data_IF_375796357606
#
_entry.id   IF_375796357606
#
_cell.length_a   1.000
_cell.length_b   1.000
_cell.length_c   1.000
_cell.angle_alpha   90.00
_cell.angle_beta   90.00
_cell.angle_gamma   90.00
#
_symmetry.space_group_name_H-M   'P 1'
#
loop_
_entity.id
_entity.type
_entity.pdbx_description
1 polymer ?
#
# COMPACT_ATOMS: atom_id res chain seq x y z
N UNK A 1 13.84 2.04 30.74
CA UNK A 1 14.04 3.50 29.23
C UNK A 1 12.98 3.33 28.69
N UNK A 2 12.31 4.44 29.08
CA UNK A 2 11.21 5.15 28.52
C UNK A 2 11.54 5.39 26.38
N UNK A 3 11.36 4.27 26.06
CA UNK A 3 11.23 4.80 24.48
C UNK A 3 10.85 5.97 23.49
N UNK A 4 11.96 6.92 23.23
CA UNK A 4 11.25 8.89 22.72
C UNK A 4 10.01 8.51 21.79
N UNK A 5 10.30 7.08 20.93
CA UNK A 5 9.12 7.29 19.67
C UNK A 5 7.89 7.14 20.53
N UNK A 6 7.72 6.61 21.71
CA UNK A 6 6.21 6.75 22.74
C UNK A 6 5.24 7.56 22.32
N UNK A 7 6.25 8.57 22.85
CA UNK A 7 5.63 10.22 23.19
C UNK A 7 5.09 10.88 21.61
N UNK A 8 6.28 10.21 20.67
CA UNK A 8 5.91 11.49 18.96
C UNK A 8 4.82 10.35 18.16
N UNK A 9 4.16 9.32 18.12
CA UNK A 9 3.80 8.61 17.38
C UNK A 9 3.00 9.51 16.70
N UNK A 10 2.32 10.38 17.30
CA UNK A 10 1.74 11.45 16.09
C UNK A 10 2.44 11.99 14.83
N UNK A 11 3.34 12.87 15.49
CA UNK A 11 4.67 13.28 14.84
C UNK A 11 5.35 12.73 13.98
N UNK A 12 5.79 11.29 14.14
CA UNK A 12 6.76 10.42 13.49
C UNK A 12 5.43 10.00 12.31
N UNK A 13 4.36 9.51 12.98
CA UNK A 13 3.44 9.10 11.58
C UNK A 13 3.58 10.57 10.46
N UNK A 14 2.77 11.31 11.28
CA UNK A 14 3.19 12.66 10.26
C UNK A 14 4.27 13.31 9.01
N UNK A 15 5.68 13.41 9.77
CA UNK A 15 7.05 12.67 8.77
C UNK A 15 7.08 11.60 8.23
N UNK A 16 6.89 10.44 8.59
CA UNK A 16 6.85 9.61 7.87
C UNK A 16 6.43 9.20 6.56
N UNK A 17 5.26 9.74 6.48
CA UNK A 17 3.50 9.72 5.97
C UNK A 17 4.25 10.72 4.75
N UNK A 18 4.32 12.25 5.14
CA UNK A 18 4.50 13.25 4.04
C UNK A 18 5.76 12.68 3.19
N UNK A 19 6.90 12.23 3.97
CA UNK A 19 8.19 11.83 3.69
C UNK A 19 7.96 10.55 2.53
N UNK A 20 6.95 9.37 2.59
CA UNK A 20 6.65 7.98 1.74
C UNK A 20 5.80 8.72 0.77
N UNK A 21 4.40 9.84 0.97
CA UNK A 21 3.77 9.99 -0.16
C UNK A 21 4.52 11.06 -1.27
N UNK A 22 5.72 11.90 -0.59
CA UNK A 22 5.98 12.85 -1.03
C UNK A 22 6.91 12.35 -2.08
N UNK A 23 7.75 10.61 -1.57
CA UNK A 23 8.42 9.92 -2.86
C UNK A 23 7.95 9.65 -3.72
N UNK A 24 5.86 9.10 -3.62
CA UNK A 24 5.24 8.49 -4.48
C UNK A 24 4.51 9.70 -5.41
N UNK A 25 4.72 10.97 -4.87
CA UNK A 25 4.63 11.96 -5.91
C UNK A 25 5.75 12.59 -6.52
N UNK A 26 6.78 12.67 -6.01
CA UNK A 26 8.19 12.97 -6.60
C UNK A 26 8.25 11.70 -7.91
N UNK A 27 8.14 10.47 -7.47
CA UNK A 27 7.96 9.38 -8.54
C UNK A 27 7.09 9.90 -9.41
N UNK A 28 6.10 10.03 -9.24
CA UNK A 28 4.60 10.06 -10.43
C UNK A 28 4.90 11.34 -11.43
N UNK A 29 5.51 12.74 -10.07
CA UNK A 29 5.46 13.92 -11.07
C UNK A 29 7.47 13.97 -12.35
N UNK A 30 7.71 12.88 -12.13
CA UNK A 30 8.84 12.60 -13.15
C UNK A 30 10.52 13.61 -12.08
N UNK A 31 10.11 13.85 -10.96
CA UNK A 31 11.24 14.66 -10.09
C UNK A 31 12.60 13.80 -10.72
N UNK A 32 12.26 12.12 -10.17
CA UNK A 32 13.52 11.40 -9.89
C UNK A 32 14.20 11.24 -10.95
N UNK A 33 15.98 11.66 -10.60
CA UNK A 33 17.00 11.73 -11.43
C UNK A 33 16.63 9.98 -12.27
N UNK A 34 16.37 10.02 -13.39
CA UNK A 34 16.20 8.41 -14.39
C UNK A 34 17.36 8.36 -14.41
N UNK A 35 18.43 9.01 -14.63
CA UNK A 35 20.31 8.74 -14.87
C UNK A 35 20.88 7.43 -13.85
N UNK A 36 20.20 7.39 -12.36
CA UNK A 36 20.84 6.44 -11.63
C UNK A 36 19.95 5.55 -11.61
N UNK A 37 18.92 5.17 -12.01
CA UNK A 37 18.21 4.02 -12.20
C UNK A 37 18.41 2.41 -12.92
N UNK A 38 18.95 1.47 -12.92
CA UNK A 38 19.07 0.63 -14.18
C UNK A 38 17.86 0.18 -14.96
N UNK A 39 18.18 0.32 -16.30
CA UNK A 39 17.07 -0.01 -16.73
C UNK A 39 17.41 -1.74 -17.20
N UNK A 40 16.45 -2.36 -16.89
CA UNK A 40 16.30 -3.57 -17.12
C UNK A 40 14.37 -3.90 -17.84
N UNK A 41 14.72 -3.97 -19.44
CA UNK A 41 13.49 -3.95 -20.01
C UNK A 41 12.29 -5.06 -19.63
N UNK A 42 12.86 -6.17 -19.84
CA UNK A 42 12.45 -7.55 -18.78
C UNK A 42 11.28 -7.10 -17.86
N UNK A 43 12.30 -6.44 -16.89
CA UNK A 43 11.83 -6.27 -15.18
C UNK A 43 10.80 -5.58 -15.72
N UNK A 44 10.85 -4.07 -16.85
CA UNK A 44 9.52 -3.39 -16.64
C UNK A 44 8.49 -3.59 -17.02
N UNK A 45 8.27 -5.16 -18.25
CA UNK A 45 7.19 -5.22 -18.78
C UNK A 45 6.58 -5.84 -17.66
N UNK A 46 6.81 -6.91 -16.85
CA UNK A 46 6.25 -7.79 -15.94
C UNK A 46 6.00 -7.08 -14.64
N UNK A 47 6.36 -6.00 -14.70
CA UNK A 47 6.37 -5.13 -13.17
C UNK A 47 4.65 -5.49 -12.65
N UNK A 48 3.86 -4.95 -13.84
CA UNK A 48 2.38 -5.18 -13.25
C UNK A 48 1.58 -6.27 -13.11
N UNK A 49 1.99 -7.29 -13.86
CA UNK A 49 1.63 -8.62 -13.32
C UNK A 49 2.41 -9.20 -11.47
N UNK A 50 3.53 -8.38 -11.62
CA UNK A 50 4.21 -8.94 -10.24
C UNK A 50 3.05 -8.15 -9.31
N UNK A 51 2.68 -6.62 -9.40
CA UNK A 51 2.02 -6.09 -8.89
C UNK A 51 0.80 -6.37 -7.95
N UNK A 52 0.25 -7.01 -9.14
CA UNK A 52 -0.88 -7.74 -9.24
C UNK A 52 -1.04 -8.92 -7.91
N UNK A 53 -0.13 -9.69 -8.33
CA UNK A 53 0.09 -11.17 -7.67
C UNK A 53 0.98 -10.84 -6.17
N UNK A 54 1.36 -9.33 -6.21
CA UNK A 54 2.19 -9.29 -4.68
C UNK A 54 0.45 -8.87 -3.90
N UNK A 55 -0.61 -7.78 -4.87
CA UNK A 55 -1.47 -7.00 -4.12
C UNK A 55 -2.70 -8.56 -4.00
N UNK A 56 -2.96 -9.94 -4.83
CA UNK A 56 -3.62 -10.31 -4.33
C UNK A 56 -3.14 -11.53 -3.19
N UNK A 57 -1.63 -11.55 -3.11
CA UNK A 57 -0.94 -12.19 -1.85
C UNK A 57 -1.24 -11.46 -0.62
N UNK A 58 -1.21 -9.68 -0.83
CA UNK A 58 -1.29 -9.18 0.18
C UNK A 58 -2.78 -9.35 0.80
N UNK A 59 -3.66 -9.27 0.30
CA UNK A 59 -5.23 -9.59 0.61
C UNK A 59 -5.13 -10.79 1.03
N UNK A 60 -4.77 -11.61 0.67
CA UNK A 60 -4.55 -13.57 1.06
C UNK A 60 -3.69 -13.04 2.95
N UNK A 61 -2.86 -12.45 2.69
CA UNK A 61 -2.29 -12.44 4.36
C UNK A 61 -3.19 -11.50 5.08
N UNK A 62 -3.91 -9.91 4.96
CA UNK A 62 -4.70 -9.24 5.20
C UNK A 62 -5.60 -10.03 5.66
N UNK A 63 -6.18 -11.06 5.44
CA UNK A 63 -7.77 -11.84 5.46
C UNK A 63 -7.28 -12.95 6.68
N UNK A 64 -5.99 -13.48 6.61
CA UNK A 64 -5.72 -14.38 7.34
C UNK A 64 -5.11 -13.78 8.29
N UNK A 65 -4.38 -12.74 8.88
CA UNK A 65 -4.31 -12.00 9.84
C UNK A 65 -5.19 -11.39 10.73
N UNK A 66 -6.28 -10.76 9.56
CA UNK A 66 -7.75 -10.66 10.92
C UNK A 66 -8.69 -12.06 11.26
N UNK A 67 -8.37 -12.98 10.72
CA UNK A 67 -8.91 -14.61 11.38
C UNK A 67 -8.33 -14.40 12.44
N UNK A 68 -6.49 -14.56 12.10
CA UNK A 68 -5.77 -14.88 13.81
C UNK A 68 -6.26 -13.95 14.61
N UNK A 69 -6.16 -12.57 14.66
CA UNK A 69 -6.88 -11.79 15.53
C UNK A 69 -8.10 -12.09 16.43
N UNK A 70 -8.73 -12.63 15.28
CA UNK A 70 -10.75 -13.12 16.10
C UNK A 70 -10.12 -14.67 17.13
N UNK A 71 -9.37 -14.95 16.46
CA UNK A 71 -8.62 -16.20 17.34
C UNK A 71 -7.78 -16.04 18.18
N UNK A 72 -7.63 -14.53 19.13
CA UNK A 72 -6.52 -14.07 19.72
C UNK A 72 -5.16 -14.69 19.31
N UNK A 73 -5.11 -15.42 18.16
CA UNK A 73 -3.49 -15.85 18.13
C UNK A 73 -2.69 -14.49 17.72
N UNK A 74 -2.20 -13.64 18.57
CA UNK A 74 -1.64 -12.05 18.37
C UNK A 74 -0.16 -12.34 18.05
N UNK A 75 0.78 -13.84 18.03
CA UNK A 75 1.99 -13.74 17.39
C UNK A 75 1.40 -14.12 15.82
N UNK A 76 0.98 -14.66 15.57
CA UNK A 76 0.41 -15.06 13.79
C UNK A 76 -0.33 -13.73 13.53
N UNK A 77 -1.00 -12.78 13.92
CA UNK A 77 -1.49 -12.15 13.40
C UNK A 77 -0.63 -10.66 13.10
N UNK A 78 0.56 -10.31 14.55
CA UNK A 78 1.87 -9.73 13.83
C UNK A 78 2.83 -10.38 12.36
N UNK A 79 2.57 -11.64 12.65
CA UNK A 79 3.70 -12.05 11.40
C UNK A 79 2.62 -11.81 10.21
N UNK A 80 1.11 -12.30 10.11
CA UNK A 80 0.85 -11.88 8.45
C UNK A 80 0.76 -9.82 8.22
N UNK A 81 0.29 -9.45 9.48
CA UNK A 81 0.65 -7.78 9.17
C UNK A 81 2.11 -7.88 8.73
N UNK A 82 3.16 -7.93 9.51
CA UNK A 82 4.44 -7.58 8.77
C UNK A 82 4.76 -8.03 7.43
N UNK A 83 4.26 -9.40 7.57
CA UNK A 83 4.28 -10.06 5.73
C UNK A 83 3.54 -9.09 4.73
N UNK A 84 2.07 -8.51 5.02
CA UNK A 84 1.19 -7.94 4.32
C UNK A 84 1.93 -6.42 3.77
N UNK A 85 2.77 -6.12 5.28
CA UNK A 85 3.55 -4.43 5.05
C UNK A 85 4.60 -4.62 4.24
N UNK A 86 5.23 -5.94 4.27
CA UNK A 86 6.58 -6.14 3.45
C UNK A 86 6.44 -6.11 1.65
N UNK A 87 5.08 -7.21 1.67
CA UNK A 87 4.66 -7.17 0.40
C UNK A 87 3.82 -5.52 -0.40
N UNK A 88 3.50 -5.04 0.22
CA UNK A 88 3.30 -3.15 -0.14
C UNK A 88 4.46 -2.62 0.19
N UNK A 89 5.32 -2.67 0.60
CA UNK A 89 6.38 -1.80 0.43
C UNK A 89 7.15 -2.58 -0.94
N UNK A 90 7.20 -3.45 -1.64
CA UNK A 90 7.78 -4.18 -2.65
C UNK A 90 6.78 -3.44 -3.59
N UNK A 91 5.33 -3.78 -3.72
CA UNK A 91 4.31 -3.15 -4.37
C UNK A 91 5.30 -1.64 -5.25
N UNK A 92 5.22 -1.01 -4.15
CA UNK A 92 5.66 0.54 -3.85
C UNK A 92 7.01 0.04 -4.77
N UNK A 93 7.63 -0.08 -4.31
CA UNK A 93 9.00 -0.01 -4.91
C UNK A 93 9.30 -0.40 -6.54
N UNK A 94 8.71 -1.60 -6.97
CA UNK A 94 8.22 -1.73 -8.13
C UNK A 94 7.21 -0.64 -8.94
N UNK A 95 6.15 -0.36 -8.28
CA UNK A 95 5.70 0.92 -8.98
C UNK A 95 6.21 1.94 -9.43
N UNK A 96 6.90 2.15 -8.05
CA UNK A 96 8.00 3.57 -8.21
C UNK A 96 9.29 3.31 -9.17
N UNK A 97 9.35 2.46 -9.46
CA UNK A 97 10.66 1.71 -10.50
C UNK A 97 10.52 2.14 -11.70
N UNK A 98 9.11 1.08 -12.14
CA UNK A 98 8.04 1.31 -13.13
C UNK A 98 8.24 3.08 -13.84
N UNK A 99 7.16 3.47 -13.01
CA UNK A 99 6.70 4.95 -13.68
C UNK A 99 7.81 6.09 -13.64
N UNK A 100 9.13 5.80 -13.02
CA UNK A 100 10.13 6.87 -12.79
C UNK A 100 10.59 6.18 -14.60
N UNK A 101 10.41 5.23 -14.90
CA UNK A 101 11.11 4.46 -16.19
C UNK A 101 10.26 4.75 -17.51
N UNK A 102 8.86 4.44 -17.26
CA UNK A 102 8.03 4.30 -18.58
C UNK A 102 6.84 5.11 -18.08
N UNK A 103 6.22 5.60 -19.28
CA UNK A 103 5.00 6.80 -18.96
C UNK A 103 3.73 5.95 -18.25
N UNK A 104 3.03 6.13 -18.12
CA UNK A 104 1.57 6.13 -17.19
C UNK A 104 1.54 4.66 -18.70
N UNK A 105 0.54 3.66 -18.92
CA UNK A 105 -0.33 2.85 -19.51
C UNK A 105 -1.58 3.25 -20.13
N UNK A 106 -1.80 3.73 -21.19
CA UNK A 106 -2.76 4.32 -21.57
C UNK A 106 -3.92 3.13 -22.06
N UNK A 107 -5.42 3.68 -21.62
CA UNK A 107 -6.04 2.88 -21.32
C UNK A 107 -6.56 2.43 -22.98
N UNK A 108 -7.17 1.18 -23.13
CA UNK A 108 -6.60 0.65 -24.65
C UNK A 108 -8.46 0.74 -24.97
N UNK A 109 -8.84 1.37 -24.69
CA UNK A 109 -10.69 0.42 -24.74
C UNK A 109 -11.15 1.74 -25.06
N UNK A 110 -12.81 1.74 -25.30
CA UNK A 110 -13.29 2.66 -25.44
C UNK A 110 -13.52 4.10 -24.87
N UNK A 111 -13.26 5.32 -25.14
CA UNK A 111 -13.46 6.56 -24.34
C UNK A 111 -14.73 7.00 -23.42
N UNK A 112 -15.41 6.29 -23.30
CA UNK A 112 -16.52 6.05 -22.89
C UNK A 112 -16.42 5.52 -21.39
N UNK A 113 -15.53 4.32 -21.55
CA UNK A 113 -15.32 3.58 -20.36
C UNK A 113 -14.38 3.83 -19.79
N UNK A 114 -13.06 5.06 -20.07
CA UNK A 114 -12.27 5.36 -19.74
C UNK A 114 -12.12 6.55 -18.98
N UNK A 115 -13.46 7.46 -19.04
CA UNK A 115 -14.23 8.46 -18.89
C UNK A 115 -14.91 8.01 -17.32
N UNK A 116 -15.75 7.22 -17.89
CA UNK A 116 -17.25 6.87 -16.58
C UNK A 116 -16.83 5.74 -15.89
N UNK A 117 -16.10 4.94 -15.98
CA UNK A 117 -15.55 3.64 -15.11
C UNK A 117 -13.86 3.89 -14.71
N UNK A 118 -13.22 3.87 -15.58
CA UNK A 118 -11.60 3.61 -15.35
C UNK A 118 -11.01 4.81 -14.64
N UNK A 119 -11.23 5.95 -14.73
CA UNK A 119 -10.78 7.11 -13.94
C UNK A 119 -11.21 7.32 -12.89
N UNK A 120 -12.94 7.10 -12.92
CA UNK A 120 -13.07 7.13 -10.95
C UNK A 120 -12.73 5.64 -10.31
N UNK A 121 -12.82 4.66 -11.04
CA UNK A 121 -12.22 3.49 -10.29
C UNK A 121 -10.74 3.87 -9.75
N UNK A 122 -9.91 4.43 -10.79
CA UNK A 122 -8.67 4.31 -10.78
C UNK A 122 -8.30 5.59 -10.06
N UNK A 123 -9.08 6.92 -9.68
CA UNK A 123 -9.30 7.95 -8.80
C UNK A 123 -9.67 7.63 -7.14
N UNK A 124 -10.41 6.73 -6.94
CA UNK A 124 -10.85 6.16 -5.62
C UNK A 124 -10.08 4.85 -5.02
N UNK A 125 -8.98 4.23 -5.93
CA UNK A 125 -8.14 3.57 -5.90
C UNK A 125 -6.99 4.61 -5.37
N UNK A 126 -6.22 5.55 -6.01
CA UNK A 126 -5.39 5.88 -5.57
C UNK A 126 -5.82 6.86 -4.15
N UNK A 127 -6.94 7.43 -4.33
CA UNK A 127 -7.16 8.37 -3.26
C UNK A 127 -7.10 7.48 -1.48
N UNK A 128 -7.54 5.78 -1.63
CA UNK A 128 -7.55 4.78 -0.75
C UNK A 128 -6.29 4.59 -0.40
N UNK A 129 -5.28 4.55 -1.21
CA UNK A 129 -4.08 4.17 -0.96
C UNK A 129 -3.14 4.89 -0.25
N UNK A 130 -3.28 6.68 -0.88
CA UNK A 130 -2.74 7.66 0.05
C UNK A 130 -3.27 7.42 1.57
N UNK A 131 -4.30 7.18 1.55
CA UNK A 131 -5.64 7.16 3.08
C UNK A 131 -4.82 6.23 3.79
N UNK A 132 -4.35 4.85 3.53
CA UNK A 132 -3.95 4.16 4.18
C UNK A 132 -2.13 4.34 4.46
N UNK A 133 -1.48 4.99 3.86
CA UNK A 133 -0.03 4.94 4.28
C UNK A 133 -0.08 5.63 5.69
N UNK A 134 -0.80 6.97 5.77
CA UNK A 134 -0.84 7.23 7.31
C UNK A 134 -1.59 6.39 8.49
N UNK A 135 -2.37 5.74 8.43
CA UNK A 135 -3.15 4.82 8.97
C UNK A 135 -2.40 3.50 9.65
N UNK A 136 -1.45 3.32 8.37
CA UNK A 136 -0.83 1.89 8.52
C UNK A 136 0.52 2.06 9.54
N UNK A 137 1.03 3.11 8.99
CA UNK A 137 2.29 3.95 9.81
C UNK A 137 1.80 4.18 11.41
N UNK A 138 0.63 4.75 11.61
CA UNK A 138 0.71 5.06 13.11
C UNK A 138 0.34 3.89 14.05
N UNK A 139 -0.27 2.66 13.31
CA UNK A 139 -0.43 1.45 13.70
C UNK A 139 0.50 0.44 13.53
N UNK A 140 1.63 0.49 13.03
CA UNK A 140 2.75 -0.23 12.80
C UNK A 140 3.44 0.70 13.76
N UNK A 141 3.85 2.23 14.23
CA UNK A 141 3.93 3.06 15.25
C UNK A 141 4.06 2.49 16.61
N UNK A 142 2.50 2.29 16.89
CA UNK A 142 1.83 1.83 17.94
C UNK A 142 1.99 0.25 18.35
N UNK A 143 2.49 -0.50 17.70
CA UNK A 143 2.63 -1.79 17.65
C UNK A 143 4.04 -2.15 18.36
N UNK A 144 5.22 -1.18 17.85
CA UNK A 144 6.72 -1.29 17.69
C UNK A 144 7.09 0.15 18.74
N UNK A 145 6.28 0.41 19.64
CA UNK A 145 6.65 1.49 20.29
C UNK A 145 6.23 1.19 21.67
N UNK A 146 4.73 -0.02 21.93
CA UNK A 146 4.02 -0.48 23.29
C UNK A 146 4.07 -1.63 23.16
N UNK A 147 4.26 -2.83 24.45
CA UNK A 147 3.92 -3.61 25.03
C UNK A 147 2.37 -4.23 24.47
N UNK A 148 2.18 -5.28 24.29
CA UNK A 148 1.01 -6.18 23.59
C UNK A 148 -0.02 -5.27 24.66
N UNK A 149 0.37 -5.31 25.80
CA UNK A 149 -0.79 -5.32 27.00
C UNK A 149 -1.16 -4.30 27.18
N UNK A 150 -0.38 -3.08 27.03
CA UNK A 150 -0.36 -1.49 26.64
C UNK A 150 -1.26 -1.34 25.37
N UNK A 151 -1.28 -2.33 24.01
CA UNK A 151 -2.02 -2.12 22.59
C UNK A 151 -3.40 -1.93 22.44
N UNK A 152 -4.04 -3.03 23.22
CA UNK A 152 -5.59 -3.12 24.06
C UNK A 152 -6.11 -1.73 24.21
N UNK A 153 -5.26 -0.46 25.30
CA UNK A 153 -5.78 0.80 25.93
C UNK A 153 -5.14 1.61 24.51
N UNK A 154 -4.69 1.31 23.24
CA UNK A 154 -4.90 2.21 22.14
C UNK A 154 -5.92 2.08 21.42
N UNK A 155 -5.60 3.16 20.62
CA UNK A 155 -6.69 3.00 19.38
C UNK A 155 -6.45 2.10 18.28
N UNK A 156 -5.36 1.13 18.80
CA UNK A 156 -4.64 0.48 17.74
C UNK A 156 -5.86 -0.47 16.72
N UNK A 157 -6.84 -0.86 17.67
CA UNK A 157 -7.97 -1.99 17.13
C UNK A 157 -8.93 -1.41 16.18
N UNK A 158 -9.41 0.11 16.95
CA UNK A 158 -10.23 0.58 15.53
C UNK A 158 -9.86 1.22 14.64
N UNK A 159 -8.50 2.04 14.83
CA UNK A 159 -7.53 2.32 13.43
C UNK A 159 -7.05 1.16 12.40
N UNK A 160 -6.57 0.00 13.29
CA UNK A 160 -6.19 -1.13 12.53
C UNK A 160 -7.37 -1.68 11.58
N UNK A 161 -8.99 -1.73 12.50
CA UNK A 161 -9.36 -2.05 11.73
C UNK A 161 -10.16 -1.34 9.96
N UNK A 162 -10.27 -0.15 10.24
CA UNK A 162 -10.53 1.02 9.23
C UNK A 162 -9.17 0.88 8.31
N UNK A 163 -8.15 0.61 8.58
CA UNK A 163 -6.76 0.58 7.96
C UNK A 163 -7.03 -0.84 6.97
N UNK A 164 -7.17 -1.64 7.38
CA UNK A 164 -7.01 -3.37 6.82
C UNK A 164 -8.28 -3.40 5.64
N UNK A 165 -9.35 -2.38 6.05
CA UNK A 165 -10.95 -2.25 5.42
C UNK A 165 -10.60 -1.71 4.08
N UNK A 166 -9.75 -0.58 4.10
CA UNK A 166 -9.59 0.44 3.28
C UNK A 166 -8.26 -0.11 2.40
N UNK A 167 -6.91 -1.04 2.81
CA UNK A 167 -6.42 -1.82 2.13
C UNK A 167 -6.72 -2.81 1.20
N UNK A 168 -8.27 -3.54 2.05
CA UNK A 168 -8.13 -4.75 1.06
C UNK A 168 -9.05 -4.12 -0.26
N UNK A 169 -10.26 -2.52 0.02
CA UNK A 169 -10.42 -1.97 -1.09
C UNK A 169 -9.79 -1.89 -1.96
N UNK A 170 -8.44 -0.86 -1.60
CA UNK A 170 -7.33 -0.41 -2.45
C UNK A 170 -6.46 -1.36 -3.31
N UNK A 171 -6.23 -2.55 -2.75
CA UNK A 171 -5.59 -3.92 -3.49
C UNK A 171 -6.37 -4.46 -4.23
N UNK A 172 -8.14 -4.78 -4.31
CA UNK A 172 -8.74 -5.19 -4.95
C UNK A 172 -9.00 -4.25 -5.99
N UNK A 173 -9.23 -2.98 -5.89
CA UNK A 173 -9.35 -1.98 -7.26
C UNK A 173 -8.74 -1.91 -8.06
N UNK A 174 -6.63 -2.45 -7.65
CA UNK A 174 -5.79 -2.09 -8.19
C UNK A 174 -5.42 -3.33 -9.29
N UNK A 175 -6.33 -4.47 -8.67
CA UNK A 175 -6.77 -5.47 -9.25
C UNK A 175 -7.61 -5.00 -10.66
N UNK A 176 -8.36 -4.90 -10.36
CA UNK A 176 -9.57 -4.09 -11.22
C UNK A 176 -9.34 -3.25 -12.26
N UNK A 177 -7.72 -2.19 -11.74
CA UNK A 177 -7.26 -1.78 -12.89
C UNK A 177 -6.58 -2.08 -13.96
N UNK A 178 -5.87 -2.59 -12.98
CA UNK A 178 -5.04 -4.18 -13.85
C UNK A 178 -6.04 -4.59 -15.10
N UNK A 179 -6.78 -5.21 -14.45
CA UNK A 179 -7.87 -6.49 -15.41
C UNK A 179 -8.22 -5.31 -16.80
N UNK A 180 -8.92 -4.49 -16.20
CA UNK A 180 -9.22 -3.55 -17.07
C UNK A 180 -8.47 -3.13 -18.30
N UNK A 181 -6.81 -2.96 -18.15
CA UNK A 181 -6.01 -2.38 -18.97
C UNK A 181 -5.59 -3.68 -19.91
N UNK A 182 -5.19 -4.19 -19.15
CA UNK A 182 -4.24 -5.93 -19.84
C UNK A 182 -5.19 -6.96 -19.83
N UNK A 183 -6.67 -7.52 -19.40
CA UNK A 183 -6.90 -8.78 -19.62
C UNK A 183 -8.32 -8.34 -20.58
N UNK A 184 -8.90 -6.81 -19.91
CA UNK A 184 -10.80 -6.76 -20.77
C UNK A 184 -10.44 -5.99 -22.41
N UNK A 185 -9.43 -5.09 -22.14
CA UNK A 185 -9.03 -4.50 -23.19
C UNK A 185 -7.54 -4.19 -23.93
#
# INVERSE_FOLDING_TARGET
MQLPIRDQVPLLTAVLSAAALGAVFAAVGGVIPTSFIPRVGLLLDVIPELNVLISATAIGTIIAGWRAIRRNEVTRHRNYMLTSFALFTAFLVFYIYRISLRSPTEFPGPASIEQFVYFPILGIHILLAVLCVPLLIYVILLAVSRPVEEIYRTRHRSVGQVAAVLWLISFSLGIVVYGMLYVVY
#
